data_IF_259856948066
#
_entry.id   IF_259856948066
#
_cell.length_a   1.000
_cell.length_b   1.000
_cell.length_c   1.000
_cell.angle_alpha   90.00
_cell.angle_beta   90.00
_cell.angle_gamma   90.00
#
_symmetry.space_group_name_H-M   'P 1'
#
loop_
_entity.id
_entity.type
_entity.pdbx_description
1 polymer ?
#
# COMPACT_ATOMS: atom_id res chain seq x y z
N UNK A 1 13.06 31.19 13.27
CA UNK A 1 13.43 30.12 12.22
C UNK A 1 13.25 28.78 12.51
N UNK A 2 13.89 28.40 13.81
CA UNK A 2 14.14 26.93 14.54
C UNK A 2 12.33 26.60 14.66
N UNK A 3 11.30 26.84 15.06
CA UNK A 3 10.03 26.72 15.26
C UNK A 3 9.22 26.44 13.45
N UNK A 4 10.10 26.84 12.29
CA UNK A 4 9.07 26.61 11.32
C UNK A 4 9.79 25.41 10.89
N UNK A 5 11.02 25.03 10.72
CA UNK A 5 11.88 23.41 10.19
C UNK A 5 11.08 22.78 11.42
N UNK A 6 11.15 22.68 12.51
CA UNK A 6 11.04 21.53 13.27
C UNK A 6 9.00 21.42 13.03
N UNK A 7 8.79 21.99 12.64
CA UNK A 7 6.65 21.86 11.85
C UNK A 7 6.98 21.13 10.80
N UNK A 8 8.29 21.77 10.07
CA UNK A 8 8.45 20.95 8.68
C UNK A 8 8.91 19.57 8.89
N UNK A 9 9.81 19.52 9.88
CA UNK A 9 10.00 17.64 9.93
C UNK A 9 8.96 16.98 10.77
N UNK A 10 8.45 17.70 11.32
CA UNK A 10 7.06 16.88 12.07
C UNK A 10 6.02 16.24 11.01
N UNK A 11 6.09 17.42 10.06
CA UNK A 11 5.03 16.77 8.68
C UNK A 11 5.25 16.24 8.25
N UNK A 12 6.45 16.11 7.91
CA UNK A 12 7.21 14.93 6.95
C UNK A 12 7.10 13.88 7.67
N UNK A 13 7.84 13.32 8.93
CA UNK A 13 7.28 12.21 9.31
C UNK A 13 5.41 11.66 9.15
N UNK A 14 4.49 12.39 10.25
CA UNK A 14 3.05 12.59 9.98
C UNK A 14 2.97 12.06 8.17
N UNK A 15 3.17 12.31 7.45
CA UNK A 15 2.65 12.28 5.92
C UNK A 15 3.58 10.56 5.42
N UNK A 16 5.05 10.73 5.95
CA UNK A 16 5.39 9.52 5.45
C UNK A 16 4.92 8.37 6.06
N UNK A 17 4.43 8.23 7.43
CA UNK A 17 3.65 7.38 8.26
C UNK A 17 2.48 6.74 8.06
N UNK A 18 1.33 8.00 7.88
CA UNK A 18 0.52 7.83 6.63
C UNK A 18 0.65 7.02 5.46
N UNK A 19 1.26 7.63 4.82
CA UNK A 19 1.90 6.99 3.56
C UNK A 19 2.04 5.48 3.67
N UNK A 20 3.02 5.21 4.84
CA UNK A 20 3.07 3.34 4.92
C UNK A 20 2.29 2.58 5.17
N UNK A 21 1.03 3.47 5.95
CA UNK A 21 0.13 2.86 6.33
C UNK A 21 -1.67 2.82 5.64
N UNK A 22 -1.38 3.93 4.73
CA UNK A 22 -1.94 3.55 3.20
C UNK A 22 -1.59 2.70 2.35
N UNK A 23 -0.41 2.47 2.05
CA UNK A 23 0.04 0.90 1.34
C UNK A 23 -0.24 -0.05 1.82
N UNK A 24 -0.17 -0.32 3.17
CA UNK A 24 -0.76 -1.26 3.89
C UNK A 24 -2.69 -1.48 3.43
N UNK A 25 -3.21 -0.40 3.92
CA UNK A 25 -4.81 -0.76 3.61
C UNK A 25 -4.75 -0.82 2.55
N UNK A 26 -4.35 -0.72 1.47
CA UNK A 26 -3.89 -1.20 -0.23
C UNK A 26 -4.21 -2.61 -0.34
N UNK A 27 -3.23 -3.25 0.33
CA UNK A 27 -2.87 -4.73 0.24
C UNK A 27 -4.13 -5.62 0.88
N UNK A 28 -4.35 -4.82 2.05
CA UNK A 28 -5.71 -5.63 2.64
C UNK A 28 -7.01 -5.19 2.17
N UNK A 29 -7.12 -3.81 1.59
CA UNK A 29 -8.25 -3.94 0.19
C UNK A 29 -8.25 -5.16 -0.79
N UNK A 30 -7.05 -5.07 -1.14
CA UNK A 30 -7.08 -6.16 -2.33
C UNK A 30 -7.01 -7.65 -2.01
N UNK A 31 -6.99 -7.90 -0.82
CA UNK A 31 -7.39 -9.27 -0.17
C UNK A 31 -8.87 -9.61 -0.06
N UNK A 32 -9.49 -7.99 0.54
CA UNK A 32 -11.53 -8.40 0.26
C UNK A 32 -11.66 -8.46 -0.78
N UNK A 33 -10.96 -7.16 -1.41
CA UNK A 33 -11.52 -7.75 -3.47
C UNK A 33 -11.77 -9.11 -4.09
N UNK A 34 -10.54 -9.40 -4.12
CA UNK A 34 -9.92 -10.89 -4.63
C UNK A 34 -11.10 -11.96 -3.70
N UNK A 35 -11.52 -12.15 -2.58
CA UNK A 35 -11.85 -12.75 -1.87
C UNK A 35 -13.95 -12.51 -2.98
N UNK A 36 -14.23 -11.44 -3.40
CA UNK A 36 -15.30 -11.08 -3.93
C UNK A 36 -15.45 -11.36 -5.51
N UNK A 37 -14.38 -11.16 -6.26
CA UNK A 37 -13.67 -11.42 -7.46
C UNK A 37 -12.70 -11.96 -7.56
N UNK A 38 -12.16 -13.00 -7.79
CA UNK A 38 -10.80 -13.31 -7.77
C UNK A 38 -9.86 -12.77 -9.27
N UNK A 39 -10.56 -12.00 -10.18
CA UNK A 39 -10.11 -11.63 -11.54
C UNK A 39 -10.11 -10.47 -11.09
N UNK A 40 -9.80 -9.94 -9.97
CA UNK A 40 -9.49 -8.58 -9.79
C UNK A 40 -8.13 -8.12 -9.94
N UNK A 41 -8.04 -7.01 -10.88
CA UNK A 41 -6.62 -6.83 -11.07
C UNK A 41 -6.32 -5.24 -10.63
N UNK A 42 -6.87 -4.57 -9.77
CA UNK A 42 -6.53 -3.46 -8.70
C UNK A 42 -7.37 -2.20 -9.16
N UNK A 43 -7.10 -1.38 -8.78
CA UNK A 43 -7.91 0.00 -8.43
C UNK A 43 -7.37 1.47 -7.53
N UNK A 44 -8.18 2.25 -7.61
CA UNK A 44 -7.63 3.62 -6.63
C UNK A 44 -8.79 3.72 -5.73
N UNK A 45 -8.61 3.72 -4.49
CA UNK A 45 -9.11 4.23 -3.10
C UNK A 45 -8.67 5.21 -2.58
N UNK A 46 -9.80 6.02 -1.47
CA UNK A 46 -8.81 7.07 -1.23
C UNK A 46 -8.84 6.33 0.39
N UNK A 47 -7.63 6.79 1.68
CA UNK A 47 -7.91 6.64 2.71
C UNK A 47 -7.52 7.75 3.46
N UNK A 48 -7.99 8.34 4.08
CA UNK A 48 -8.45 9.44 4.62
C UNK A 48 -8.12 10.45 3.98
N UNK A 49 -6.96 11.37 3.88
CA UNK A 49 -6.93 12.38 3.10
C UNK A 49 -5.97 11.71 1.35
N UNK A 50 -5.41 10.21 1.83
CA UNK A 50 -4.39 9.88 1.14
C UNK A 50 -5.35 9.07 -0.55
N UNK A 51 -4.56 8.98 -1.12
CA UNK A 51 -4.76 8.02 -2.18
C UNK A 51 -3.91 7.02 -2.40
N UNK A 52 -4.29 5.94 -2.79
CA UNK A 52 -3.91 4.48 -2.48
C UNK A 52 -4.65 3.79 -4.08
N UNK A 53 -3.13 3.29 -4.97
CA UNK A 53 -3.50 3.06 -5.89
C UNK A 53 -3.07 1.47 -6.16
N UNK A 54 -3.41 0.75 -5.72
CA UNK A 54 -3.27 -0.92 -6.05
C UNK A 54 -3.32 -1.52 -7.29
N UNK A 55 -2.02 -2.44 -7.86
CA UNK A 55 -2.18 -3.11 -8.65
C UNK A 55 -2.18 -4.87 -8.41
N UNK A 56 -3.21 -5.78 -9.11
CA UNK A 56 -2.92 -6.78 -8.46
C UNK A 56 -2.59 -7.57 -9.84
N UNK A 57 -1.60 -8.59 -9.81
CA UNK A 57 -1.16 -9.56 -10.56
C UNK A 57 -1.34 -11.48 -10.51
N UNK A 58 -2.09 -11.86 -11.04
CA UNK A 58 -2.37 -13.40 -10.46
C UNK A 58 -0.53 -13.97 -11.09
N UNK A 59 -0.04 -14.83 -10.18
CA UNK A 59 0.83 -15.79 -11.11
C UNK A 59 0.67 -17.00 -10.40
N UNK A 60 0.21 -18.01 -11.26
CA UNK A 60 -0.43 -19.03 -11.06
C UNK A 60 -1.64 -19.36 -9.71
N UNK A 61 -1.35 -20.03 -8.78
CA UNK A 61 -2.45 -20.05 -7.32
C UNK A 61 -2.11 -18.95 -6.51
N UNK A 62 -1.17 -17.92 -6.80
CA UNK A 62 -0.51 -16.64 -5.97
C UNK A 62 -0.82 -15.30 -6.51
N UNK A 63 -1.18 -14.43 -5.89
CA UNK A 63 -1.16 -12.62 -6.29
C UNK A 63 -0.12 -12.25 -5.92
N UNK A 64 0.59 -11.34 -6.55
CA UNK A 64 1.39 -10.11 -6.27
C UNK A 64 0.49 -8.87 -6.41
N UNK A 65 0.88 -8.16 -5.37
CA UNK A 65 0.11 -6.97 -5.06
C UNK A 65 1.00 -5.89 -4.54
N UNK A 66 0.71 -4.71 -5.70
CA UNK A 66 1.47 -3.65 -5.38
C UNK A 66 0.69 -2.41 -5.12
N UNK A 67 1.15 -1.79 -3.96
CA UNK A 67 0.37 -0.62 -3.50
C UNK A 67 0.78 0.33 -3.01
N UNK A 68 0.60 1.36 -3.98
CA UNK A 68 0.93 2.50 -3.87
C UNK A 68 0.17 3.71 -3.00
N UNK A 69 0.51 4.52 -2.38
CA UNK A 69 -0.05 5.09 -1.43
C UNK A 69 0.57 6.75 -1.40
N UNK A 70 -0.50 8.02 -1.40
CA UNK A 70 0.17 9.32 -1.52
C UNK A 70 -0.33 10.00 -0.49
N UNK A 71 0.37 10.76 0.81
CA UNK A 71 0.08 11.76 1.42
C UNK A 71 0.43 12.94 1.35
N UNK A 72 0.22 13.97 1.25
CA UNK A 72 0.49 15.41 0.79
C UNK A 72 1.53 15.15 -0.59
N UNK A 73 2.80 15.27 -0.08
CA UNK A 73 4.16 14.84 -0.75
C UNK A 73 4.85 13.60 -0.63
N UNK A 74 4.70 12.69 0.47
CA UNK A 74 5.25 11.55 0.53
C UNK A 74 4.48 10.51 -0.12
N UNK A 75 5.17 9.62 -0.26
CA UNK A 75 4.74 8.61 -0.96
C UNK A 75 5.34 7.59 -1.04
N UNK A 76 4.70 5.99 -0.77
CA UNK A 76 5.46 4.89 -0.29
C UNK A 76 4.56 3.50 -1.46
N UNK A 77 5.18 2.56 -1.82
CA UNK A 77 5.14 1.60 -2.60
C UNK A 77 5.45 0.61 -1.63
N UNK A 78 4.70 -0.58 -1.48
CA UNK A 78 4.37 -1.78 -0.70
C UNK A 78 4.01 -2.98 -1.92
N UNK A 79 4.50 -3.71 -1.78
CA UNK A 79 5.06 -5.05 -2.71
C UNK A 79 4.60 -6.23 -1.40
N UNK A 80 3.29 -7.07 -2.23
CA UNK A 80 3.37 -7.84 -1.37
C UNK A 80 2.40 -9.30 -2.42
N UNK A 81 3.47 -10.56 -1.78
CA UNK A 81 3.06 -11.46 -2.60
C UNK A 81 2.36 -12.19 -1.49
N UNK A 82 0.77 -12.65 -2.10
CA UNK A 82 -0.24 -13.36 -0.99
C UNK A 82 -0.20 -14.74 -1.71
N UNK A 83 -0.76 -15.68 -1.05
CA UNK A 83 -1.40 -17.07 -0.78
C UNK A 83 -2.46 -17.12 -0.23
N UNK A 84 -3.49 -17.80 -0.86
CA UNK A 84 -5.16 -18.18 0.48
C UNK A 84 -4.50 -19.76 0.78
N UNK A 85 -4.79 -19.85 1.70
CA UNK A 85 -4.69 -21.12 2.72
C UNK A 85 -5.95 -21.33 3.45
N UNK A 86 -6.79 -22.36 3.30
CA UNK A 86 -7.91 -22.37 4.18
C UNK A 86 -8.52 -21.52 4.42
N UNK A 87 -8.77 -20.58 3.43
CA UNK A 87 -9.65 -19.60 3.34
C UNK A 87 -9.12 -18.56 4.21
N UNK A 88 -7.88 -18.25 4.59
CA UNK A 88 -6.97 -17.35 5.22
C UNK A 88 -6.42 -17.07 4.05
N UNK A 89 -5.82 -15.59 3.61
CA UNK A 89 -4.42 -14.95 3.22
C UNK A 89 -3.60 -14.52 4.07
N UNK A 90 -2.11 -15.47 3.29
CA UNK A 90 -1.08 -15.58 3.79
C UNK A 90 0.05 -14.27 3.10
N UNK A 91 0.27 -13.39 4.02
CA UNK A 91 1.52 -12.49 2.72
C UNK A 91 2.89 -13.80 3.21
N UNK A 92 3.52 -13.89 2.22
CA UNK A 92 4.53 -14.95 1.84
C UNK A 92 5.71 -13.92 1.37
N UNK A 93 5.21 -12.70 1.01
CA UNK A 93 6.57 -11.95 1.32
C UNK A 93 5.94 -10.47 1.17
N UNK A 94 6.89 -9.93 1.86
CA UNK A 94 6.89 -8.35 2.20
C UNK A 94 8.14 -7.37 1.97
N UNK A 95 7.47 -6.20 0.74
CA UNK A 95 8.74 -5.05 0.71
C UNK A 95 8.31 -4.14 0.17
N UNK A 96 9.20 -2.92 0.73
CA UNK A 96 8.88 -2.15 0.79
C UNK A 96 9.85 -1.69 -0.96
N UNK A 97 9.20 -0.78 -2.10
CA UNK A 97 10.30 -0.37 -2.65
C UNK A 97 10.32 1.12 -3.05
N UNK A 98 11.56 1.36 -2.57
CA UNK A 98 11.80 2.61 -2.84
C UNK A 98 12.88 2.91 -4.26
N UNK A 99 12.00 3.64 -4.73
CA UNK A 99 12.13 4.26 -6.08
C UNK A 99 13.86 4.88 -5.70
N UNK A 100 14.89 4.88 -6.53
CA UNK A 100 15.85 5.04 -6.66
C UNK A 100 15.66 6.16 -7.66
N UNK A 101 15.65 7.71 -7.27
CA UNK A 101 15.94 8.70 -8.40
C UNK A 101 17.51 8.66 -8.63
#
# INVERSE_FOLDING_TARGET
>A
MKAHSENKIVRREVNSRQAIYGAEGGIEWAKVMLEKEPAFMGGTISIGEGTVKVNVLAVERNYTVTSLAQYGRAQRILKAELAKLDEEWLIMKYQEIHEHE
#
